data_IF_136083284325
#
_entry.id   IF_136083284325
#
_cell.length_a   1.000
_cell.length_b   1.000
_cell.length_c   1.000
_cell.angle_alpha   90.00
_cell.angle_beta   90.00
_cell.angle_gamma   90.00
#
_symmetry.space_group_name_H-M   'P 1'
#
loop_
_entity.id
_entity.type
_entity.pdbx_description
1 polymer ?
#
# COMPACT_ATOMS: atom_id res chain seq x y z
N UNK A 1 6.28 -19.76 -15.58
CA UNK A 1 5.10 -18.78 -15.06
C UNK A 1 6.14 -17.56 -13.85
N UNK A 2 5.61 -16.47 -14.56
CA UNK A 2 6.17 -15.29 -13.82
C UNK A 2 4.83 -14.39 -13.09
N UNK A 3 5.25 -13.87 -11.94
CA UNK A 3 4.50 -13.17 -10.97
C UNK A 3 3.52 -12.00 -12.04
N UNK A 4 4.68 -11.65 -12.86
CA UNK A 4 3.82 -10.71 -13.93
C UNK A 4 3.35 -11.31 -14.88
N UNK A 5 2.79 -12.23 -14.83
CA UNK A 5 1.87 -13.01 -16.13
C UNK A 5 0.81 -12.99 -15.37
N UNK A 6 0.46 -13.01 -14.10
CA UNK A 6 -1.03 -12.99 -13.26
C UNK A 6 -1.22 -11.86 -12.93
N UNK A 7 -0.19 -10.90 -12.41
CA UNK A 7 -0.66 -9.84 -11.76
C UNK A 7 -0.08 -8.65 -12.06
N UNK A 8 -0.55 -7.68 -12.43
CA UNK A 8 -0.50 -6.03 -12.74
C UNK A 8 0.55 -6.11 -11.06
N UNK A 9 1.79 -5.55 -11.56
CA UNK A 9 3.24 -5.37 -10.77
C UNK A 9 3.25 -4.03 -10.03
N UNK A 10 3.14 -3.01 -9.42
CA UNK A 10 2.97 -1.53 -9.12
C UNK A 10 3.67 -1.58 -7.49
N UNK A 11 4.70 -0.73 -7.90
CA UNK A 11 5.56 0.11 -6.73
C UNK A 11 4.53 1.13 -6.10
N UNK A 12 4.75 1.26 -4.32
CA UNK A 12 4.11 1.96 -3.64
C UNK A 12 4.49 3.43 -4.11
N UNK A 13 3.70 4.24 -2.85
CA UNK A 13 4.19 5.83 -3.43
C UNK A 13 5.52 6.21 -2.14
N UNK A 14 6.05 7.30 -3.00
CA UNK A 14 7.34 8.00 -2.53
C UNK A 14 6.55 8.59 -1.29
N UNK A 15 6.42 9.10 0.01
CA UNK A 15 6.20 9.08 1.01
C UNK A 15 6.03 10.73 0.78
N UNK A 16 7.72 11.41 0.60
CA UNK A 16 7.87 12.45 0.63
C UNK A 16 7.36 13.36 -0.65
N UNK A 17 6.92 12.64 -1.94
CA UNK A 17 6.41 13.69 -2.75
C UNK A 17 4.55 13.44 -2.76
N UNK A 18 4.24 12.54 -1.48
CA UNK A 18 2.65 12.88 -1.46
C UNK A 18 2.07 13.55 -0.43
N UNK A 19 3.00 13.87 0.53
CA UNK A 19 2.49 13.98 1.89
C UNK A 19 3.11 15.69 2.01
N UNK A 20 2.37 16.23 3.02
CA UNK A 20 2.71 18.06 3.09
C UNK A 20 2.78 17.73 4.81
N UNK A 21 3.41 19.18 5.12
CA UNK A 21 3.10 19.56 6.37
C UNK A 21 2.24 20.45 6.88
N UNK A 22 1.78 21.74 5.75
CA UNK A 22 1.35 22.56 5.44
C UNK A 22 0.36 22.92 4.52
N UNK A 23 -0.99 23.13 4.38
CA UNK A 23 -2.58 22.90 3.59
C UNK A 23 -2.63 21.44 3.04
N UNK A 24 -3.10 20.73 4.41
CA UNK A 24 -3.42 19.36 3.64
C UNK A 24 -4.95 19.43 3.32
N UNK A 25 -4.82 18.76 1.86
CA UNK A 25 -5.70 18.56 1.39
C UNK A 25 -6.97 17.33 2.29
N UNK A 26 -6.25 16.07 2.62
CA UNK A 26 -6.36 14.94 3.25
C UNK A 26 -5.57 14.21 4.50
N UNK A 27 -6.16 13.36 5.16
CA UNK A 27 -5.52 12.44 5.93
C UNK A 27 -5.75 11.10 5.62
N UNK A 28 -4.39 10.06 5.24
CA UNK A 28 -4.43 8.54 4.93
C UNK A 28 -3.77 8.05 6.03
N UNK A 29 -4.02 6.45 5.73
CA UNK A 29 -2.93 5.68 6.77
C UNK A 29 -2.58 5.22 5.97
N UNK A 30 -1.21 4.75 6.52
CA UNK A 30 -0.08 4.19 5.82
C UNK A 30 0.43 3.29 6.29
N UNK A 31 0.27 2.22 5.26
CA UNK A 31 0.85 0.77 5.62
C UNK A 31 2.44 0.44 5.59
N UNK A 32 2.78 1.41 6.55
CA UNK A 32 4.46 1.32 7.06
C UNK A 32 4.67 -0.21 6.81
N UNK A 33 6.32 -0.85 6.11
CA UNK A 33 6.60 -2.22 6.54
C UNK A 33 6.41 -3.12 7.67
N UNK A 34 6.63 -2.13 9.19
CA UNK A 34 6.49 -2.18 10.04
C UNK A 34 5.02 -2.82 11.00
N UNK A 35 4.17 -2.14 10.13
CA UNK A 35 2.68 -2.72 10.07
C UNK A 35 2.62 -4.21 9.51
N UNK A 36 3.52 -4.80 8.62
CA UNK A 36 3.01 -5.96 7.83
C UNK A 36 4.08 -7.26 9.08
N UNK A 37 3.40 -8.07 9.41
CA UNK A 37 3.93 -8.73 10.35
C UNK A 37 2.90 -10.44 9.98
N UNK A 38 4.03 -11.87 9.87
CA UNK A 38 2.93 -12.96 9.87
C UNK A 38 2.23 -13.37 9.01
N UNK A 39 2.23 -12.47 7.76
CA UNK A 39 1.33 -12.20 6.97
C UNK A 39 0.23 -11.29 6.92
N UNK A 40 0.10 -10.47 8.07
CA UNK A 40 -1.33 -9.55 8.67
C UNK A 40 -0.71 -8.16 8.53
N UNK A 41 -1.93 -7.57 8.71
CA UNK A 41 -1.88 -6.05 9.04
C UNK A 41 -2.20 -6.02 10.31
N UNK A 42 -1.14 -5.09 11.08
CA UNK A 42 -1.23 -4.39 12.50
C UNK A 42 -2.07 -3.00 12.47
N UNK A 43 -2.55 -2.97 12.72
CA UNK A 43 -3.78 -1.64 12.79
C UNK A 43 -3.22 -0.47 13.89
N UNK A 44 -2.70 -1.07 14.53
CA UNK A 44 -2.15 -0.40 15.83
C UNK A 44 -0.40 0.22 15.27
N UNK A 45 0.17 -0.19 13.98
CA UNK A 45 1.14 -0.26 13.79
C UNK A 45 1.29 1.17 12.00
N UNK A 46 -0.50 1.56 11.91
CA UNK A 46 -0.14 2.39 11.05
C UNK A 46 -0.12 3.67 11.19
N UNK A 47 0.31 4.64 10.09
CA UNK A 47 0.73 5.85 10.44
C UNK A 47 -0.12 7.08 9.51
N UNK A 48 -0.61 8.27 10.35
CA UNK A 48 -0.99 8.65 9.80
C UNK A 48 0.05 9.66 8.92
N UNK A 49 -0.66 9.84 8.23
CA UNK A 49 0.15 10.75 6.07
C UNK A 49 -0.64 12.16 5.94
N UNK A 50 -0.48 12.99 6.29
CA UNK A 50 -1.09 14.13 5.55
C UNK A 50 -0.78 14.44 4.19
N UNK A 51 -1.79 14.53 3.56
CA UNK A 51 -1.33 14.62 1.94
C UNK A 51 -1.96 16.00 1.47
N UNK A 52 -0.86 16.01 0.37
CA UNK A 52 -0.99 17.00 -0.69
C UNK A 52 -2.28 17.31 -1.29
N UNK A 53 -2.51 16.04 -2.03
CA UNK A 53 -3.45 15.96 -3.05
C UNK A 53 -4.41 15.11 -2.92
N UNK A 54 -5.56 14.60 -2.96
CA UNK A 54 -5.70 13.29 -3.15
C UNK A 54 -5.33 12.35 -4.36
N UNK A 55 -5.18 11.33 -3.91
CA UNK A 55 -4.83 10.23 -4.32
C UNK A 55 -5.35 9.35 -5.25
N UNK A 56 -5.64 8.90 -6.53
CA UNK A 56 -6.92 7.97 -7.12
C UNK A 56 -6.91 6.64 -6.88
N UNK A 57 -7.77 6.20 -6.61
CA UNK A 57 -8.10 4.60 -6.23
C UNK A 57 -6.96 3.82 -6.33
N UNK A 58 -6.49 3.76 -7.62
CA UNK A 58 -5.55 3.15 -8.15
C UNK A 58 -4.58 3.10 -7.55
N UNK A 59 -4.00 3.62 -6.99
CA UNK A 59 -2.67 3.85 -6.15
C UNK A 59 -3.04 3.92 -4.23
N UNK A 60 -4.03 3.73 -4.17
CA UNK A 60 -4.49 3.19 -2.90
C UNK A 60 -4.37 1.21 -2.59
N UNK A 61 -4.93 1.08 -1.58
CA UNK A 61 -5.07 -0.80 -1.17
C UNK A 61 -6.28 -0.71 -1.69
N UNK A 62 -6.46 -2.20 -2.54
CA UNK A 62 -7.80 -2.56 -2.93
C UNK A 62 -7.75 -3.91 -2.26
N UNK A 63 -9.02 -4.52 -2.07
CA UNK A 63 -9.68 -5.84 -1.10
C UNK A 63 -8.67 -6.93 -2.54
N UNK A 64 -8.63 -7.84 -1.97
CA UNK A 64 -7.96 -8.51 -2.34
C UNK A 64 -5.76 -8.53 -3.51
N UNK A 65 -5.74 -7.25 -3.06
CA UNK A 65 -3.95 -6.73 -3.54
C UNK A 65 -3.37 -7.63 -2.18
N UNK A 66 -2.24 -7.94 -2.83
CA UNK A 66 -1.04 -8.72 -1.96
C UNK A 66 -0.03 -7.58 -1.71
N UNK A 67 0.34 -6.96 -0.75
CA UNK A 67 1.55 -6.32 -0.30
C UNK A 67 2.51 -6.50 0.51
N UNK A 68 3.27 -6.64 -1.04
CA UNK A 68 5.03 -7.44 -0.48
C UNK A 68 5.65 -6.17 -0.27
N UNK A 69 6.84 -6.28 1.24
CA UNK A 69 8.11 -5.71 1.80
C UNK A 69 9.17 -6.40 0.46
N UNK A 70 9.61 -4.98 -0.26
CA UNK A 70 10.83 -5.35 -0.76
C UNK A 70 12.11 -5.06 0.03
N UNK A 71 11.89 -4.95 1.52
CA UNK A 71 13.37 -4.92 2.52
C UNK A 71 13.23 -6.13 3.54
N UNK A 72 14.42 -6.57 4.22
CA UNK A 72 14.22 -7.71 5.41
C UNK A 72 13.37 -6.89 7.12
N UNK A 73 12.61 -7.68 7.29
CA UNK A 73 12.24 -9.06 7.12
C UNK A 73 11.27 -8.95 5.72
N UNK A 74 11.97 -9.64 4.73
CA UNK A 74 10.86 -9.78 3.66
C UNK A 74 9.50 -10.75 3.92
N UNK A 75 8.42 -9.88 3.73
CA UNK A 75 6.92 -10.79 4.41
C UNK A 75 5.97 -9.71 3.44
N UNK A 76 4.88 -10.92 3.02
CA UNK A 76 3.67 -10.22 2.18
C UNK A 76 2.34 -10.21 3.64
N UNK A 77 1.57 -9.49 2.90
CA UNK A 77 -0.19 -9.53 3.58
C UNK A 77 -1.07 -9.04 2.21
N UNK A 78 -2.04 -9.73 2.68
CA UNK A 78 -3.35 -9.61 1.82
C UNK A 78 -4.39 -8.33 2.10
N UNK A 79 -5.11 -7.64 1.26
CA UNK A 79 -5.51 -6.70 1.85
C UNK A 79 -7.07 -7.02 1.86
N UNK A 80 -7.67 -7.42 3.02
CA UNK A 80 -9.21 -7.43 3.25
C UNK A 80 -10.03 -6.35 3.06
N UNK A 81 -11.42 -6.06 3.59
CA UNK A 81 -12.39 -5.22 3.48
C UNK A 81 -11.63 -4.21 4.58
N UNK A 82 -11.39 -4.26 5.66
CA UNK A 82 -11.06 -3.10 6.89
C UNK A 82 -9.77 -2.41 6.50
N UNK A 83 -8.81 -2.90 5.91
CA UNK A 83 -7.58 -2.52 5.02
C UNK A 83 -7.26 -2.01 3.73
N UNK A 84 -8.59 -1.53 3.10
CA UNK A 84 -9.23 -0.73 2.25
C UNK A 84 -8.56 1.15 2.15
N UNK A 85 -7.81 1.35 1.20
CA UNK A 85 -7.86 2.85 0.92
C UNK A 85 -6.02 2.61 1.82
N UNK A 86 -5.67 2.27 2.05
CA UNK A 86 -4.57 2.40 2.63
C UNK A 86 -3.19 2.95 1.59
N UNK A 87 -2.45 3.77 2.15
CA UNK A 87 -1.68 4.40 1.46
C UNK A 87 -0.40 3.37 1.50
N UNK A 88 0.22 2.87 0.37
CA UNK A 88 1.49 1.95 0.02
C UNK A 88 2.47 2.93 -0.09
N UNK A 89 3.44 2.49 0.87
CA UNK A 89 4.74 3.08 0.29
C UNK A 89 5.80 2.83 -0.52
N UNK A 90 6.72 3.26 -0.90
CA UNK A 90 7.87 2.59 -2.25
C UNK A 90 8.64 1.32 -1.92
N UNK A 91 8.47 1.32 -0.32
CA UNK A 91 9.54 0.51 0.20
C UNK A 91 8.66 -1.45 0.18
N UNK A 92 7.11 -1.08 -0.43
CA UNK A 92 6.25 -1.99 -0.45
C UNK A 92 5.65 -2.55 -2.38
N UNK A 93 6.01 -3.33 -2.54
CA UNK A 93 5.25 -3.86 -4.22
C UNK A 93 3.60 -4.23 -3.71
N UNK A 94 2.95 -3.93 -4.87
CA UNK A 94 1.50 -3.92 -4.77
C UNK A 94 1.46 -5.20 -5.92
N UNK A 95 0.80 -6.36 -5.72
CA UNK A 95 0.19 -7.01 -6.95
C UNK A 95 -1.10 -7.19 -6.90
N UNK A 96 -1.46 -7.04 -7.93
CA UNK A 96 -3.12 -6.97 -8.03
C UNK A 96 -3.60 -7.94 -9.27
N UNK A 97 -4.66 -8.84 -9.19
CA UNK A 97 -5.04 -9.50 -10.24
C UNK A 97 -5.18 -8.92 -11.05
N UNK A 98 -4.87 -9.24 -12.22
CA UNK A 98 -4.95 -8.68 -13.68
C UNK A 98 -6.74 -8.96 -13.86
N UNK A 99 -7.41 -7.96 -14.49
CA UNK A 99 -8.42 -8.16 -14.58
C UNK A 99 -8.74 -9.12 -15.96
N UNK A 100 -9.21 -9.96 -16.41
CA UNK A 100 -9.67 -10.49 -17.89
C UNK A 100 -10.18 -9.42 -18.51
N UNK A 101 -9.66 -9.26 -19.63
CA UNK A 101 -10.60 -8.13 -20.77
C UNK A 101 -11.65 -9.05 -21.58
#
# INVERSE_FOLDING_TARGET
MLIKDIFDVQSGQVLSRISTKINQIAIGKVLIPKAISKGRILKEELQDIKLKNLLPENKLSMKNDIIIKLSTPYEACVIDDDNVGLVIPSFCAILRIKKEN
#
